data_IF_121537652835
#
_entry.id   IF_121537652835
#
_cell.length_a   1.000
_cell.length_b   1.000
_cell.length_c   1.000
_cell.angle_alpha   90.00
_cell.angle_beta   90.00
_cell.angle_gamma   90.00
#
_symmetry.space_group_name_H-M   'P 1'
#
loop_
_entity.id
_entity.type
_entity.pdbx_description
1 polymer ?
#
# COMPACT_ATOMS: atom_id res chain seq x y z
N UNK A 1 0.37 12.37 1.31
CA UNK A 1 -0.40 11.56 1.94
C UNK A 1 -0.97 12.19 3.58
N UNK A 2 -2.20 12.32 3.47
CA UNK A 2 -2.78 12.36 4.72
C UNK A 2 -2.91 11.13 5.94
N UNK A 3 -2.58 11.67 6.84
CA UNK A 3 -2.49 10.68 7.85
C UNK A 3 -3.42 10.56 9.34
N UNK A 4 -4.21 10.31 9.84
CA UNK A 4 -5.00 10.87 11.24
C UNK A 4 -4.76 9.73 12.09
N UNK A 5 -3.82 9.49 13.10
CA UNK A 5 -3.97 8.65 14.07
C UNK A 5 -5.09 8.72 15.30
N UNK A 6 -5.20 7.70 16.03
CA UNK A 6 -6.32 7.73 16.78
C UNK A 6 -5.74 6.56 18.10
N UNK A 7 -5.70 6.90 19.10
CA UNK A 7 -5.33 6.00 20.58
C UNK A 7 -6.01 4.97 21.00
N UNK A 8 -5.92 3.40 20.27
CA UNK A 8 -6.66 2.31 20.73
C UNK A 8 -6.45 1.96 22.14
N UNK A 9 -7.55 1.07 22.51
CA UNK A 9 -7.38 0.75 23.71
C UNK A 9 -5.89 -0.82 23.30
N UNK A 10 -5.60 -1.65 24.49
CA UNK A 10 -4.83 -2.61 24.50
C UNK A 10 -3.37 -2.49 23.67
N UNK A 11 -2.49 -1.23 23.87
CA UNK A 11 -1.67 -0.68 23.03
C UNK A 11 -1.21 -0.77 21.76
N UNK A 12 -2.36 -0.06 21.38
CA UNK A 12 -2.74 -0.08 19.69
C UNK A 12 -2.85 1.30 19.39
N UNK A 13 -2.19 1.91 17.90
CA UNK A 13 -2.63 2.91 17.51
C UNK A 13 -3.81 2.37 15.96
N UNK A 14 -4.83 3.34 16.10
CA UNK A 14 -5.23 3.22 14.94
C UNK A 14 -5.19 4.05 13.56
N UNK A 15 -4.35 4.10 12.51
CA UNK A 15 -4.25 4.72 11.78
C UNK A 15 -5.49 4.81 10.40
N UNK A 16 -5.64 6.11 10.30
CA UNK A 16 -6.78 6.27 9.13
C UNK A 16 -5.19 6.83 7.63
N UNK A 17 -5.52 6.21 6.80
CA UNK A 17 -3.95 6.79 5.75
C UNK A 17 -4.91 7.09 4.02
N UNK A 18 -4.97 8.09 3.94
CA UNK A 18 -5.11 8.76 2.76
C UNK A 18 -3.90 8.99 1.51
N UNK A 19 -4.11 8.15 0.73
CA UNK A 19 -2.96 8.29 -0.14
C UNK A 19 -3.28 8.96 -1.38
N UNK A 20 -2.74 10.39 -1.67
CA UNK A 20 -2.98 11.16 -3.13
C UNK A 20 -2.90 10.16 -4.46
N UNK A 21 -3.99 11.27 -5.17
CA UNK A 21 -3.84 10.57 -6.44
C UNK A 21 -2.57 10.58 -7.32
N UNK A 22 -1.41 11.02 -7.03
CA UNK A 22 -0.23 11.00 -7.89
C UNK A 22 0.58 9.97 -7.24
N UNK A 23 0.66 9.69 -6.18
CA UNK A 23 1.26 8.72 -4.87
C UNK A 23 0.71 7.46 -5.67
N UNK A 24 -0.56 7.16 -5.64
CA UNK A 24 -1.31 5.80 -6.80
C UNK A 24 -1.02 5.76 -7.90
N UNK A 25 -0.71 6.79 -8.62
CA UNK A 25 -0.44 6.51 -10.29
C UNK A 25 0.58 6.34 -10.24
N UNK A 26 1.50 6.82 -9.46
CA UNK A 26 3.57 6.65 -9.58
C UNK A 26 3.84 5.65 -9.15
N UNK A 27 3.09 4.91 -7.83
CA UNK A 27 3.16 3.59 -7.46
C UNK A 27 3.16 2.57 -8.49
N UNK A 28 1.67 2.47 -9.53
CA UNK A 28 1.30 1.83 -10.03
C UNK A 28 2.19 1.79 -11.29
N UNK A 29 2.45 2.93 -11.77
CA UNK A 29 3.16 3.23 -13.16
C UNK A 29 4.71 2.41 -12.53
N UNK A 30 5.17 2.67 -11.60
CA UNK A 30 6.75 1.72 -11.50
C UNK A 30 6.66 0.60 -11.27
N UNK A 31 5.54 0.22 -10.58
CA UNK A 31 5.40 -1.33 -10.65
C UNK A 31 5.36 -2.15 -11.97
N UNK A 32 4.35 -1.38 -12.77
CA UNK A 32 4.15 -1.95 -14.03
C UNK A 32 5.70 -1.81 -14.98
N UNK A 33 6.43 -0.72 -14.65
CA UNK A 33 7.92 -0.39 -15.04
C UNK A 33 8.61 -1.52 -14.84
N UNK A 34 8.96 -1.71 -13.55
CA UNK A 34 9.51 -2.62 -12.95
C UNK A 34 9.08 -4.24 -13.64
N UNK A 35 7.96 -4.51 -13.60
CA UNK A 35 7.38 -5.73 -13.99
C UNK A 35 7.94 -5.95 -15.61
N UNK A 36 7.65 -5.14 -16.42
CA UNK A 36 8.32 -5.09 -17.77
C UNK A 36 9.61 -5.45 -18.09
N UNK A 37 10.26 -4.70 -16.89
CA UNK A 37 12.06 -5.53 -17.02
C UNK A 37 12.46 -6.59 -16.66
N UNK A 38 11.83 -6.84 -15.99
CA UNK A 38 11.51 -8.43 -15.11
C UNK A 38 10.78 -9.35 -16.01
N UNK A 39 10.21 -9.52 -16.67
CA UNK A 39 8.96 -10.43 -17.20
C UNK A 39 9.17 -10.51 -18.66
N UNK A 40 9.40 -11.93 -18.94
CA UNK A 40 10.18 -12.43 -20.55
C UNK A 40 9.06 -13.45 -20.66
N UNK A 41 8.39 -12.36 -22.18
CA UNK A 41 6.92 -12.85 -22.42
C UNK A 41 7.78 -13.70 -24.44
N UNK A 42 7.31 -14.61 -24.32
CA UNK A 42 7.76 -15.31 -25.59
C UNK A 42 7.40 -14.58 -26.62
N UNK A 43 7.76 -13.74 -27.88
CA UNK A 43 7.79 -13.07 -28.65
C UNK A 43 8.14 -11.79 -29.05
N UNK A 44 8.63 -11.33 -27.47
CA UNK A 44 9.36 -10.26 -27.32
C UNK A 44 10.57 -10.16 -26.06
N UNK A 45 11.30 -9.14 -26.58
CA UNK A 45 12.59 -9.34 -25.86
C UNK A 45 12.56 -8.56 -24.48
N UNK A 46 13.07 -9.13 -23.62
CA UNK A 46 13.43 -9.24 -22.83
C UNK A 46 13.30 -7.47 -22.01
N UNK A 47 12.60 -6.67 -21.48
CA UNK A 47 12.40 -5.22 -21.11
C UNK A 47 11.79 -4.86 -22.39
N UNK A 48 11.27 -5.20 -23.69
CA UNK A 48 10.33 -4.89 -25.19
C UNK A 48 9.29 -4.88 -24.82
N UNK A 49 8.44 -5.44 -23.98
CA UNK A 49 6.90 -6.07 -23.63
C UNK A 49 6.37 -4.79 -24.03
N UNK A 50 5.26 -4.16 -24.31
CA UNK A 50 4.39 -3.38 -24.44
C UNK A 50 3.58 -3.41 -23.16
N UNK A 51 3.24 -2.75 -22.84
CA UNK A 51 2.69 -2.62 -21.39
C UNK A 51 1.61 -3.66 -21.35
N UNK A 52 -0.01 -2.81 -21.97
CA UNK A 52 -0.82 -3.41 -21.87
C UNK A 52 -0.72 -5.05 -22.08
N UNK A 53 -0.07 -5.77 -23.32
CA UNK A 53 0.72 -7.22 -23.28
C UNK A 53 0.99 -7.55 -22.20
N UNK A 54 1.79 -7.41 -21.39
CA UNK A 54 2.39 -7.28 -20.05
C UNK A 54 0.81 -7.40 -19.53
N UNK A 55 -0.27 -6.58 -19.01
CA UNK A 55 -1.43 -6.75 -18.51
C UNK A 55 -1.71 -7.44 -18.63
N UNK A 56 -2.30 -7.80 -20.11
CA UNK A 56 -3.01 -9.10 -20.48
C UNK A 56 -2.65 -10.33 -19.82
N UNK A 57 -1.38 -10.46 -20.17
CA UNK A 57 -0.58 -11.45 -19.79
C UNK A 57 -1.10 -11.93 -18.21
N UNK A 58 -0.70 -10.62 -17.21
CA UNK A 58 -0.68 -11.24 -16.52
C UNK A 58 -2.16 -10.92 -15.42
N UNK A 59 -2.92 -10.30 -15.78
CA UNK A 59 -3.79 -9.92 -15.60
C UNK A 59 -3.93 -9.02 -14.54
N UNK A 60 -4.81 -8.00 -15.03
CA UNK A 60 -5.39 -6.45 -14.74
C UNK A 60 -5.51 -6.69 -13.16
N UNK A 61 -6.05 -7.81 -12.44
CA UNK A 61 -6.86 -7.56 -11.52
C UNK A 61 -5.53 -7.90 -10.90
N UNK A 62 -4.41 -8.48 -10.43
CA UNK A 62 -3.81 -10.00 -10.71
C UNK A 62 -2.45 -8.51 -10.41
N UNK A 63 -2.34 -7.94 -11.12
CA UNK A 63 -1.37 -6.40 -10.83
C UNK A 63 -2.14 -5.47 -10.26
N UNK A 64 -2.86 -5.16 -9.86
CA UNK A 64 -3.84 -4.16 -9.18
C UNK A 64 -3.85 -4.61 -7.90
N UNK A 65 -3.65 -6.28 -7.76
CA UNK A 65 -3.99 -6.29 -5.81
C UNK A 65 -2.61 -6.36 -5.50
N UNK A 66 -1.21 -6.17 -6.17
CA UNK A 66 -0.13 -6.98 -5.85
C UNK A 66 0.91 -5.39 -5.29
N UNK A 67 -0.31 -4.60 -6.52
CA UNK A 67 -0.06 -2.55 -6.59
C UNK A 67 -0.29 -2.04 -5.62
N UNK A 68 -1.60 -2.20 -5.35
CA UNK A 68 -2.35 -1.94 -3.84
C UNK A 68 -1.57 -2.85 -2.33
N UNK A 69 -0.96 -3.72 -2.51
CA UNK A 69 -1.01 -4.36 -1.51
C UNK A 69 0.61 -3.60 -1.02
N UNK A 70 1.61 -3.48 -1.97
CA UNK A 70 2.88 -2.67 -1.83
C UNK A 70 1.99 -0.81 -1.45
N UNK A 71 1.65 -0.81 -1.90
CA UNK A 71 0.73 0.62 -1.83
C UNK A 71 0.53 1.16 -0.04
N UNK A 72 -0.09 -0.16 0.40
CA UNK A 72 -0.69 -0.27 1.72
C UNK A 72 0.47 -0.57 3.00
N UNK A 73 1.83 -1.13 2.28
CA UNK A 73 2.65 -1.07 3.24
C UNK A 73 3.70 -0.26 3.50
N UNK A 74 3.84 0.40 2.07
CA UNK A 74 4.62 1.73 2.08
C UNK A 74 3.94 2.55 2.66
N UNK A 75 3.03 3.02 2.38
CA UNK A 75 1.90 4.04 3.02
C UNK A 75 2.09 3.43 4.58
N UNK A 76 2.04 2.74 5.03
CA UNK A 76 2.04 2.49 6.56
C UNK A 76 3.27 2.70 6.87
N UNK A 77 4.23 2.22 6.50
CA UNK A 77 5.43 2.29 7.00
C UNK A 77 6.22 3.83 6.99
N UNK A 78 5.52 4.77 6.18
CA UNK A 78 6.00 5.83 5.99
C UNK A 78 5.11 6.83 7.19
N UNK A 79 3.93 6.50 6.93
CA UNK A 79 2.94 7.30 8.19
C UNK A 79 3.44 6.42 9.56
N UNK A 80 4.04 5.37 9.60
CA UNK A 80 4.84 4.90 11.44
C UNK A 80 6.10 5.97 11.34
N UNK A 81 6.76 6.37 10.16
CA UNK A 81 7.55 7.47 10.37
C UNK A 81 7.38 8.62 10.36
N UNK A 82 6.82 8.97 9.68
CA UNK A 82 6.24 10.46 9.79
C UNK A 82 5.10 11.05 10.94
N UNK A 83 4.59 10.10 11.53
CA UNK A 83 4.08 10.14 13.16
C UNK A 83 5.29 10.23 14.27
N UNK A 84 5.96 8.92 13.96
CA UNK A 84 6.93 9.27 14.72
C UNK A 84 6.37 8.02 15.73
N UNK A 85 5.77 6.88 15.53
CA UNK A 85 5.35 6.19 15.84
C UNK A 85 6.32 4.59 16.53
N UNK A 86 6.35 4.45 17.44
CA UNK A 86 7.06 3.31 17.97
C UNK A 86 6.31 1.83 17.63
N UNK A 87 6.83 1.41 16.43
CA UNK A 87 5.87 0.30 16.19
C UNK A 87 6.74 -0.90 16.28
N UNK A 88 5.84 -1.96 16.94
CA UNK A 88 6.27 -3.45 17.56
C UNK A 88 6.55 -4.16 15.71
N UNK A 89 6.37 -3.15 14.96
CA UNK A 89 6.60 -4.42 13.64
C UNK A 89 5.33 -4.78 13.08
N UNK A 90 4.25 -4.97 14.06
CA UNK A 90 3.21 -5.75 13.58
C UNK A 90 1.76 -4.34 13.19
N UNK A 91 0.83 -4.99 11.95
CA UNK A 91 0.22 -4.03 11.88
C UNK A 91 -0.98 -5.00 11.72
N UNK A 92 -2.42 -4.58 11.47
CA UNK A 92 -3.24 -5.26 11.19
C UNK A 92 -4.24 -4.46 10.50
N UNK A 93 -4.57 -4.32 9.20
CA UNK A 93 -5.70 -3.84 8.23
C UNK A 93 -7.02 -3.82 8.76
N UNK A 94 -7.43 -2.66 8.89
CA UNK A 94 -8.62 -2.70 9.04
C UNK A 94 -9.93 -2.35 8.38
N UNK A 95 -9.82 -2.13 7.10
CA UNK A 95 -10.58 -2.17 5.97
C UNK A 95 -10.24 -3.63 5.08
N UNK A 96 -11.01 -4.05 5.02
CA UNK A 96 -11.05 -5.50 4.04
C UNK A 96 -10.50 -5.22 2.80
N UNK A 97 -8.98 -6.15 2.41
CA UNK A 97 -8.43 -6.02 1.19
C UNK A 97 -9.14 -5.94 -0.05
N UNK A 98 -10.21 -6.90 -0.17
CA UNK A 98 -11.23 -7.02 -1.28
C UNK A 98 -11.74 -5.88 -1.33
N UNK A 99 -12.22 -5.35 -0.41
CA UNK A 99 -13.21 -4.28 -0.40
C UNK A 99 -12.49 -3.10 -1.42
N UNK A 100 -10.98 -3.03 -0.91
CA UNK A 100 -9.66 -1.75 -1.12
C UNK A 100 -9.56 -1.93 -2.36
N UNK A 101 -9.60 -3.12 -3.31
CA UNK A 101 -9.39 -4.05 -4.35
C UNK A 101 -10.17 -3.12 -5.48
N UNK A 102 -11.52 -3.06 -4.50
CA UNK A 102 -12.68 -3.26 -5.71
C UNK A 102 -12.95 -1.65 -5.97
N UNK A 103 -12.29 -0.54 -4.89
CA UNK A 103 -12.61 0.47 -5.17
C UNK A 103 -10.86 1.19 -5.60
N UNK A 104 -10.37 0.69 -5.08
CA UNK A 104 -8.91 0.82 -5.84
C UNK A 104 -8.32 1.24 -7.37
N UNK A 105 -8.77 2.71 -7.58
CA UNK A 105 -8.21 2.84 -9.42
C UNK A 105 -6.72 3.46 -9.05
N UNK A 106 -5.80 3.44 -10.22
CA UNK A 106 -4.89 4.08 -10.21
C UNK A 106 -4.94 5.35 -11.08
N UNK A 107 -4.37 6.04 -10.04
CA UNK A 107 -4.60 7.88 -10.27
C UNK A 107 -5.75 8.65 -9.43
N UNK A 108 -6.10 7.64 -8.18
CA UNK A 108 -7.66 8.07 -7.78
C UNK A 108 -6.94 8.13 -6.24
N UNK A 109 -7.56 8.89 -5.55
CA UNK A 109 -7.48 8.83 -4.48
C UNK A 109 -7.74 7.73 -3.24
N UNK A 110 -6.84 7.15 -2.57
CA UNK A 110 -7.04 5.53 -2.00
C UNK A 110 -7.30 6.31 -0.62
N UNK A 111 -8.60 5.67 0.32
CA UNK A 111 -8.17 5.79 1.79
C UNK A 111 -8.53 4.11 2.73
N UNK A 112 -7.43 3.69 3.35
CA UNK A 112 -7.66 2.62 4.07
C UNK A 112 -6.97 2.80 5.77
N UNK A 113 -7.63 2.23 6.74
CA UNK A 113 -7.94 2.08 7.67
C UNK A 113 -7.08 1.07 8.41
N UNK A 114 -6.04 1.23 9.28
CA UNK A 114 -5.10 -0.14 9.79
C UNK A 114 -4.90 0.30 11.48
N UNK A 115 -4.65 -0.60 12.10
CA UNK A 115 -4.19 -0.95 13.37
C UNK A 115 -2.41 -1.27 13.49
N UNK A 116 -2.10 -0.42 14.36
CA UNK A 116 -0.17 -0.40 15.00
C UNK A 116 -0.49 -0.59 16.12
N UNK A 117 -0.06 -2.37 16.58
CA UNK A 117 0.76 -2.52 17.58
C UNK A 117 2.00 -1.93 18.09
N UNK A 118 1.54 -1.14 18.87
CA UNK A 118 2.90 -0.23 19.88
C UNK A 118 3.35 -0.96 21.40
N UNK A 119 4.53 -0.59 21.88
CA UNK A 119 5.11 -1.00 23.14
C UNK A 119 3.36 0.20 24.38
N UNK A 120 3.27 -0.54 25.65
CA UNK A 120 2.54 -0.28 26.42
C UNK A 120 3.14 0.77 27.12
N UNK A 121 2.45 1.94 26.61
CA UNK A 121 2.90 3.17 27.43
C UNK A 121 2.98 3.54 28.98
N UNK A 122 3.63 3.03 29.39
CA UNK A 122 4.33 3.06 30.97
C UNK A 122 4.27 3.90 31.62
N UNK A 123 4.56 4.99 31.13
CA UNK A 123 4.60 6.16 31.70
C UNK A 123 3.81 6.81 32.32
N UNK A 124 3.39 6.80 32.63
CA UNK A 124 2.99 7.31 32.10
C UNK A 124 2.30 7.74 33.15
N UNK A 125 2.41 7.79 33.12
CA UNK A 125 2.39 8.11 33.33
C UNK A 125 1.70 8.30 33.64
N UNK A 126 1.78 8.32 33.59
CA UNK A 126 1.06 8.91 33.21
C UNK A 126 0.83 8.85 33.98
#
# INVERSE_FOLDING_TARGET
>A
MKVTQDRLPDSQIGLEIEISSEASKTTYDKFVTDLMRKTNIPGFRKGKVPRRILIQRLGKEQIKASVLEKLIQDSLKEAIEQEAIESLGNYTLKSQFEELLGIFTPGETLTFSACVDVPPTVTLGD
#
